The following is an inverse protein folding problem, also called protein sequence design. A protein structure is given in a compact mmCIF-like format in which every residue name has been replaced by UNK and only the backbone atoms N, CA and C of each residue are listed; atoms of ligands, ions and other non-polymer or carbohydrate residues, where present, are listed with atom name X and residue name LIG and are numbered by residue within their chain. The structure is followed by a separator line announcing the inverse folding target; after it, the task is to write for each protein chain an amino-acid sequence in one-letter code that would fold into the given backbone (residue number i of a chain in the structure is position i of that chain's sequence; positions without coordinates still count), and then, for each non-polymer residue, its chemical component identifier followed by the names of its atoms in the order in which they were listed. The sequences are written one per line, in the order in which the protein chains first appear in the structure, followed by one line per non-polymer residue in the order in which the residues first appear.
data_IF_075088264174
#
_entry.id   IF_075088264174
#
_cell.length_a   1.000
_cell.length_b   1.000
_cell.length_c   1.000
_cell.angle_alpha   90.00
_cell.angle_beta   90.00
_cell.angle_gamma   90.00
#
_symmetry.space_group_name_H-M   'P 1'
#
loop_
_entity.id
_entity.type
_entity.pdbx_description
1 polymer ?
#
# COMPACT_ATOMS: atom_id res chain seq x y z
N UNK A 1 9.27 -2.72 7.44
CA UNK A 1 9.17 -4.18 8.09
C UNK A 1 8.31 -3.88 9.34
N UNK A 2 7.52 -5.10 9.48
CA UNK A 2 7.06 -4.88 10.89
C UNK A 2 7.22 -4.47 12.22
N UNK A 3 6.88 -3.45 12.87
CA UNK A 3 7.36 -3.19 14.00
C UNK A 3 8.47 -4.28 15.11
N UNK A 4 9.50 -4.51 15.06
CA UNK A 4 10.09 -5.40 15.85
C UNK A 4 9.61 -5.21 17.53
N UNK A 5 8.67 -5.86 17.84
CA UNK A 5 8.52 -5.68 19.02
C UNK A 5 9.23 -6.88 19.44
N UNK A 6 9.68 -7.16 21.08
CA UNK A 6 10.96 -7.48 22.19
C UNK A 6 9.79 -9.04 21.97
N UNK A 7 10.66 -10.18 21.51
CA UNK A 7 10.00 -11.60 21.69
C UNK A 7 8.94 -11.41 22.72
N UNK A 8 8.85 -11.27 24.36
CA UNK A 8 7.93 -10.96 25.12
C UNK A 8 6.91 -10.52 24.99
N UNK A 9 6.72 -9.71 23.98
CA UNK A 9 5.27 -9.60 23.52
C UNK A 9 4.76 -9.91 22.20
N UNK A 10 5.17 -10.90 21.60
CA UNK A 10 4.68 -11.44 20.46
C UNK A 10 3.84 -12.59 20.73
N UNK A 11 2.43 -12.08 20.74
CA UNK A 11 1.49 -13.15 20.73
C UNK A 11 1.64 -14.11 19.55
N UNK A 12 1.72 -15.63 19.97
CA UNK A 12 2.36 -16.60 18.48
C UNK A 12 0.96 -16.05 17.47
N UNK A 13 1.28 -16.88 16.52
CA UNK A 13 0.67 -16.42 15.21
C UNK A 13 -0.50 -16.84 15.33
N UNK A 14 -2.04 -16.77 14.83
CA UNK A 14 -3.19 -17.06 15.19
C UNK A 14 -3.06 -18.57 13.92
N UNK A 15 -3.60 -19.52 13.75
CA UNK A 15 -4.10 -20.83 12.86
C UNK A 15 -3.93 -19.60 11.40
N UNK A 16 -3.43 -20.37 10.65
CA UNK A 16 -3.75 -20.18 9.04
C UNK A 16 -2.67 -19.12 8.74
N UNK A 17 -1.32 -18.87 9.43
CA UNK A 17 -0.34 -17.95 9.09
C UNK A 17 0.57 -18.26 8.70
N UNK A 18 0.82 -19.70 8.84
CA UNK A 18 1.90 -20.13 7.94
C UNK A 18 1.87 -20.45 6.63
N UNK A 19 0.81 -20.65 6.08
CA UNK A 19 0.32 -20.55 5.06
C UNK A 19 0.38 -20.01 3.59
N UNK A 20 0.49 -18.43 4.88
CA UNK A 20 0.93 -16.90 3.90
C UNK A 20 2.31 -16.11 4.41
N UNK A 21 2.71 -16.68 5.13
CA UNK A 21 4.05 -16.55 5.62
C UNK A 21 5.19 -16.35 4.82
N UNK A 22 4.90 -17.63 3.87
CA UNK A 22 6.60 -17.04 2.65
C UNK A 22 5.95 -15.59 2.09
N UNK A 23 4.74 -15.55 1.12
CA UNK A 23 4.53 -14.32 0.65
C UNK A 23 4.66 -13.56 1.18
N UNK A 24 4.51 -13.07 2.63
CA UNK A 24 4.57 -11.96 3.42
C UNK A 24 6.22 -11.81 3.61
N UNK A 25 6.72 -13.02 3.65
CA UNK A 25 8.08 -12.76 3.96
C UNK A 25 9.16 -12.46 2.48
N UNK A 26 8.36 -12.82 1.30
CA UNK A 26 9.09 -12.33 0.07
C UNK A 26 8.66 -10.84 -0.38
N UNK A 27 7.81 -10.45 0.11
CA UNK A 27 7.27 -8.58 0.41
C UNK A 27 8.32 -7.72 1.39
N UNK A 28 8.93 -8.38 2.49
CA UNK A 28 9.52 -8.28 3.36
C UNK A 28 10.57 -8.41 3.03
N UNK A 29 11.30 -9.05 2.01
CA UNK A 29 13.08 -9.16 1.13
C UNK A 29 12.87 -7.91 0.15
N UNK A 30 11.95 -7.43 -1.11
CA UNK A 30 11.77 -6.81 -1.37
C UNK A 30 11.97 -5.58 -1.31
N UNK A 31 11.07 -5.35 -0.06
CA UNK A 31 11.22 -3.72 1.36
C UNK A 31 12.53 -3.47 1.73
N UNK A 32 13.10 -4.78 1.80
CA UNK A 32 14.47 -4.52 2.43
C UNK A 32 15.46 -4.00 1.42
N UNK A 33 15.49 -4.89 0.06
CA UNK A 33 16.11 -4.92 -1.08
C UNK A 33 15.56 -3.18 -1.46
N UNK A 34 14.47 -2.81 -1.86
CA UNK A 34 14.49 -1.26 -2.20
C UNK A 34 14.77 -0.12 -1.60
N UNK A 35 14.56 -0.44 -0.14
CA UNK A 35 15.20 0.54 1.32
C UNK A 35 16.99 0.52 1.08
N UNK A 36 17.81 -0.58 0.96
CA UNK A 36 18.87 -0.56 0.20
C UNK A 36 19.28 0.17 -0.75
N UNK A 37 18.38 -0.24 -2.08
CA UNK A 37 19.17 0.24 -3.82
C UNK A 37 19.50 1.86 -3.26
N UNK A 38 20.50 2.12 -4.06
CA UNK A 38 21.02 3.85 -4.46
C UNK A 38 19.59 4.22 -5.20
N UNK A 39 19.51 5.79 -4.55
CA UNK A 39 18.37 6.41 -5.50
C UNK A 39 18.79 6.12 -6.96
N UNK A 40 17.23 6.39 -7.55
CA UNK A 40 17.94 6.00 -9.17
C UNK A 40 18.31 7.53 -9.84
N UNK A 41 19.13 7.48 -10.33
CA UNK A 41 19.35 9.09 -11.56
C UNK A 41 17.80 9.44 -11.86
N UNK A 42 17.84 10.84 -10.69
CA UNK A 42 16.78 11.26 -11.46
C UNK A 42 16.21 11.94 -10.52
N UNK A 43 14.70 12.42 -10.07
CA UNK A 43 14.21 13.45 -8.85
C UNK A 43 14.57 12.00 -7.73
N UNK A 44 14.55 13.14 -5.96
CA UNK A 44 14.83 12.31 -5.34
C UNK A 44 13.34 11.45 -4.84
N UNK A 45 12.64 12.05 -5.05
CA UNK A 45 11.13 11.21 -4.52
C UNK A 45 11.29 9.58 -5.46
N UNK A 46 11.97 9.69 -6.78
CA UNK A 46 11.55 8.31 -7.27
C UNK A 46 12.39 7.23 -6.27
N UNK A 47 13.08 7.58 -5.46
CA UNK A 47 13.74 6.32 -4.58
C UNK A 47 12.63 6.04 -3.81
N UNK A 48 11.91 6.55 -3.43
CA UNK A 48 10.23 5.74 -2.45
C UNK A 48 9.36 5.35 -3.15
N UNK A 49 9.14 5.46 -4.74
CA UNK A 49 7.52 5.06 -5.64
C UNK A 49 7.88 3.65 -5.22
N UNK A 50 9.11 2.76 -5.37
CA UNK A 50 9.01 1.47 -4.97
C UNK A 50 8.91 0.74 -4.00
N UNK A 51 9.33 1.73 -2.79
CA UNK A 51 8.88 1.51 -1.67
C UNK A 51 7.20 1.51 -1.39
N UNK A 52 6.26 2.23 -1.54
CA UNK A 52 5.06 2.84 -1.80
C UNK A 52 4.57 1.60 -2.58
N UNK A 53 5.19 1.49 -3.53
CA UNK A 53 4.41 0.03 -4.55
C UNK A 53 4.40 -1.04 -3.97
N UNK A 54 5.99 -1.91 -2.69
CA UNK A 54 5.51 -2.66 -2.48
C UNK A 54 4.74 -2.90 -1.41
N UNK A 55 4.61 -1.85 -0.53
CA UNK A 55 4.00 -1.37 0.50
C UNK A 55 1.96 -1.75 0.32
N UNK A 56 1.57 -1.20 -1.08
CA UNK A 56 0.02 -1.10 -1.76
C UNK A 56 0.12 -2.55 -1.89
N UNK A 57 1.05 -3.35 -2.66
CA UNK A 57 0.64 -4.90 -3.07
C UNK A 57 0.78 -5.48 -1.37
N UNK A 58 1.82 -5.49 -0.91
CA UNK A 58 1.69 -6.02 0.26
C UNK A 58 0.33 -6.04 1.00
N UNK A 59 -0.22 -4.57 1.15
CA UNK A 59 -1.63 -4.46 1.99
C UNK A 59 -2.75 -4.84 1.08
N UNK A 60 -2.55 -4.84 -0.45
CA UNK A 60 -4.03 -4.78 -0.91
C UNK A 60 -3.63 -6.95 -0.98
N UNK A 61 -2.74 -7.46 -1.25
CA UNK A 61 -2.77 -9.28 -1.14
C UNK A 61 -3.08 -9.47 0.74
N UNK A 62 -3.38 -8.67 1.53
CA UNK A 62 -3.82 -9.29 2.93
C UNK A 62 -5.56 -8.70 2.62
N UNK A 63 -5.70 -7.31 2.13
CA UNK A 63 -7.35 -7.26 1.62
C UNK A 63 -7.97 -8.17 1.01
N UNK A 64 -7.11 -8.91 -0.38
CA UNK A 64 -7.74 -9.74 -0.89
C UNK A 64 -8.10 -11.46 -0.40
N UNK A 65 -7.18 -11.40 0.05
CA UNK A 65 -7.05 -13.00 0.83
C UNK A 65 -8.39 -13.07 2.18
N UNK A 66 -8.83 -11.61 3.08
CA UNK A 66 -9.58 -11.43 3.63
C UNK A 66 -11.66 -11.10 2.92
N UNK A 67 -11.10 -10.64 1.72
CA UNK A 67 -12.42 -9.76 1.49
C UNK A 67 -13.16 -10.69 0.41
N UNK A 68 -11.78 -11.14 -1.09
CA UNK A 68 -12.29 -11.67 -2.01
C UNK A 68 -12.40 -13.21 -1.79
N UNK A 69 -11.09 -13.46 -1.23
CA UNK A 69 -10.73 -15.27 -1.31
C UNK A 69 -11.36 -16.13 0.41
N UNK A 70 -11.60 -14.81 1.26
CA UNK A 70 -12.30 -15.76 2.36
C UNK A 70 -10.84 -16.62 2.91
N UNK A 71 -9.96 -16.60 2.40
CA UNK A 71 -8.38 -17.12 2.65
C UNK A 71 -8.37 -17.13 4.49
N UNK A 72 -8.77 -16.48 5.16
CA UNK A 72 -7.93 -16.22 6.41
C UNK A 72 -8.85 -16.04 7.62
N UNK A 73 -9.22 -16.48 8.33
CA UNK A 73 -9.68 -15.88 9.69
C UNK A 73 -9.53 -14.45 10.05
N UNK A 74 -11.02 -14.15 10.68
CA UNK A 74 -11.34 -12.21 11.07
C UNK A 74 -9.92 -12.52 12.13
N UNK A 75 -9.00 -13.42 13.16
CA UNK A 75 -8.42 -13.22 14.28
C UNK A 75 -7.08 -13.26 13.31
N UNK A 76 -6.84 -14.16 12.19
CA UNK A 76 -5.92 -13.91 11.82
C UNK A 76 -5.26 -12.25 10.73
N UNK A 77 -6.55 -11.93 10.19
CA UNK A 77 -6.66 -10.65 9.14
C UNK A 77 -6.27 -9.46 10.67
N UNK A 78 -7.11 -9.96 11.81
CA UNK A 78 -7.22 -8.37 12.59
C UNK A 78 -5.34 -8.29 13.39
N UNK A 79 -5.24 -9.54 13.49
CA UNK A 79 -3.72 -9.85 14.21
C UNK A 79 -2.23 -9.56 13.14
N UNK A 80 -2.49 -9.98 11.69
CA UNK A 80 -1.71 -8.99 10.75
C UNK A 80 -1.73 -7.42 10.36
N UNK A 81 -3.14 -6.74 10.53
CA UNK A 81 -2.89 -5.18 11.32
C UNK A 81 -2.33 -4.77 12.17
N UNK A 82 -2.69 -5.71 12.97
CA UNK A 82 -1.98 -5.51 14.50
C UNK A 82 -0.36 -5.83 14.60
N UNK A 83 0.19 -6.38 13.02
CA UNK A 83 1.34 -6.38 13.64
C UNK A 83 2.28 -5.80 12.31
N UNK A 84 1.49 -5.09 11.65
CA UNK A 84 1.75 -4.33 10.66
C UNK A 84 2.15 -4.88 9.32
N UNK A 85 1.64 -5.82 8.68
CA UNK A 85 1.95 -6.59 8.03
C UNK A 85 0.99 -5.84 6.59
N UNK A 86 -0.35 -5.12 7.00
CA UNK A 86 -1.06 -4.49 6.11
C UNK A 86 -1.12 -2.88 6.95
N UNK A 87 -1.72 -1.92 5.86
CA UNK A 87 -2.30 -0.68 6.04
C UNK A 87 -3.60 -0.51 6.46
N UNK A 88 -3.87 -0.38 7.84
CA UNK A 88 -5.39 -0.54 8.13
C UNK A 88 -6.16 0.61 7.82
N UNK A 89 -5.40 1.94 7.85
CA UNK A 89 -6.03 3.30 6.90
C UNK A 89 -6.34 3.33 5.66
N UNK A 90 -5.51 2.65 4.73
CA UNK A 90 -5.10 2.33 3.23
C UNK A 90 -6.68 1.52 2.97
N UNK A 91 -6.52 0.32 3.70
CA UNK A 91 -7.93 -0.63 3.70
C UNK A 91 -8.85 0.14 4.06
N UNK A 92 -9.44 0.82 5.12
CA UNK A 92 -10.42 1.40 5.72
C UNK A 92 -11.10 2.58 3.93
N UNK A 93 -10.16 2.97 3.27
CA UNK A 93 -10.41 3.72 2.19
C UNK A 93 -10.85 2.93 1.20
N UNK A 94 -10.06 1.73 0.60
CA UNK A 94 -10.65 0.73 -0.52
C UNK A 94 -11.83 0.22 0.09
N UNK A 95 -12.67 0.34 1.25
CA UNK A 95 -14.31 -0.44 1.44
C UNK A 95 -15.02 0.94 1.41
N UNK A 96 -14.51 2.46 0.68
CA UNK A 96 -15.30 3.73 0.42
C UNK A 96 -15.49 3.76 -1.27
N UNK A 97 -16.90 4.36 -1.39
CA UNK A 97 -17.17 4.24 -2.97
C UNK A 97 -16.10 4.92 -3.27
N UNK A 98 -15.27 4.94 -4.69
CA UNK A 98 -14.73 5.87 -5.24
C UNK A 98 -13.28 5.81 -5.00
N UNK A 99 -12.87 5.16 -3.63
CA UNK A 99 -11.21 4.93 -3.52
C UNK A 99 -10.77 3.35 -3.48
N UNK A 100 -11.47 2.74 -4.23
CA UNK A 100 -11.08 1.09 -4.21
C UNK A 100 -9.83 0.80 -4.54
N UNK A 101 -9.36 1.72 -5.67
CA UNK A 101 -8.35 1.19 -6.56
C UNK A 101 -7.17 2.46 -5.84
N UNK A 102 -7.59 3.23 -4.55
CA UNK A 102 -6.63 4.39 -4.19
C UNK A 102 -5.10 3.71 -3.71
N UNK A 103 -4.11 4.85 -4.62
CA UNK A 103 -2.96 4.19 -4.66
C UNK A 103 -1.96 4.08 -3.11
N UNK A 104 -2.07 5.47 -2.53
CA UNK A 104 -1.63 5.66 -1.05
C UNK A 104 -2.35 6.49 -0.35
N UNK A 105 -2.31 6.79 1.00
CA UNK A 105 -2.90 7.62 1.85
C UNK A 105 -2.22 9.07 1.53
N UNK A 106 -1.21 9.64 1.32
CA UNK A 106 -0.89 10.94 0.81
C UNK A 106 -1.29 11.28 -0.30
N UNK A 107 -1.71 10.93 -1.37
CA UNK A 107 -2.45 11.16 -2.60
C UNK A 107 -4.18 11.74 -2.35
N UNK A 108 -4.45 11.66 -1.10
CA UNK A 108 -5.57 12.12 -0.86
C UNK A 108 -5.27 13.13 0.72
N UNK A 109 -4.54 13.20 0.89
CA UNK A 109 -3.98 13.97 2.22
C UNK A 109 -4.05 15.44 1.51
N UNK A 110 -5.24 16.35 1.59
CA UNK A 110 -5.15 17.37 0.72
C UNK A 110 -4.29 18.34 1.60
N UNK A 111 -4.36 18.78 2.54
CA UNK A 111 -3.47 19.36 3.83
C UNK A 111 -2.01 19.47 3.27
N UNK A 112 -1.57 17.97 3.19
CA UNK A 112 -0.33 17.98 2.43
C UNK A 112 0.28 18.86 1.20
N UNK A 113 -0.77 19.38 0.28
CA UNK A 113 -0.82 20.18 -0.96
C UNK A 113 -0.58 21.33 -0.85
N UNK A 114 0.21 22.34 -1.57
CA UNK A 114 -0.39 23.69 -1.80
C UNK A 114 -1.45 24.15 -2.15
N UNK A 115 -2.21 23.34 -2.50
CA UNK A 115 -3.74 24.53 -2.67
C UNK A 115 -4.64 23.78 -2.41
N UNK A 116 -4.48 22.40 -1.11
CA UNK A 116 -5.48 22.09 -0.46
C UNK A 116 -6.32 20.45 -1.69
N UNK A 117 -5.58 20.03 -2.41
CA UNK A 117 -6.57 19.04 -3.15
C UNK A 117 -5.78 17.90 -3.33
N UNK A 118 -6.25 16.70 -3.99
CA UNK A 118 -5.79 15.79 -4.12
C UNK A 118 -4.47 15.36 -4.91
N UNK A 119 -3.80 14.20 -5.04
CA UNK A 119 -2.86 14.47 -6.22
C UNK A 119 -3.32 14.08 -7.54
N UNK A 120 -2.69 14.55 -8.08
CA UNK A 120 -3.81 14.22 -10.04
C UNK A 120 -3.34 12.71 -10.52
N UNK A 121 -3.07 12.27 -9.69
CA UNK A 121 -3.36 10.47 -9.89
C UNK A 121 -4.58 10.56 -9.46
N UNK A 122 -5.53 11.41 -8.89
CA UNK A 122 -7.55 10.98 -8.28
C UNK A 122 -7.64 11.33 -9.52
N UNK A 123 -7.57 12.20 -10.49
CA UNK A 123 -8.45 12.24 -11.48
C UNK A 123 -8.16 11.31 -12.38
N UNK A 124 -9.62 11.09 -12.86
CA UNK A 124 -10.11 10.04 -13.65
C UNK A 124 -9.37 10.86 -15.29
N UNK A 125 -8.96 9.15 -16.19
CA UNK A 125 -8.46 9.52 -17.51
C UNK A 125 -8.93 10.19 -18.15
N UNK A 126 -10.32 9.68 -18.36
CA UNK A 126 -11.39 10.69 -19.45
C UNK A 126 -11.68 11.99 -18.69
N UNK A 127 -11.08 12.98 -17.81
CA UNK A 127 -10.98 13.69 -17.55
C UNK A 127 -9.44 14.76 -17.67
N UNK A 128 -8.77 14.12 -18.13
CA UNK A 128 -7.45 14.56 -18.20
C UNK A 128 -7.23 15.28 -19.90
N UNK A 129 -6.48 16.78 -19.85
CA UNK A 129 -6.53 17.40 -21.18
C UNK A 129 -5.46 16.46 -22.18
N UNK A 130 -3.99 15.74 -21.39
CA UNK A 130 -3.20 15.30 -22.02
C UNK A 130 -3.32 13.46 -22.04
N UNK A 131 -2.96 12.80 -22.77
CA UNK A 131 -2.63 11.33 -23.03
C UNK A 131 -1.08 11.22 -22.46
N UNK A 132 -0.53 12.07 -21.56
CA UNK A 132 0.73 12.21 -21.08
C UNK A 132 0.63 10.93 -20.45
N UNK A 133 1.82 10.67 -19.76
CA UNK A 133 2.05 9.13 -19.39
C UNK A 133 2.28 9.86 -17.79
N UNK A 134 1.56 10.04 -17.35
CA UNK A 134 1.32 10.68 -15.56
C UNK A 134 1.73 9.54 -14.76
N UNK A 135 2.79 10.69 -14.11
CA UNK A 135 3.41 9.92 -12.53
C UNK A 135 2.79 10.54 -11.63
N UNK A 136 2.26 10.13 -10.40
CA UNK A 136 2.45 11.21 -9.26
C UNK A 136 3.93 11.10 -8.61
N UNK A 137 3.91 12.66 -7.93
CA UNK A 137 5.37 12.61 -7.13
C UNK A 137 5.22 11.94 -5.75
N UNK A 138 4.47 11.57 -5.07
CA UNK A 138 4.45 11.11 -3.97
C UNK A 138 4.53 9.48 -4.24
N UNK A 139 4.27 8.53 -5.16
CA UNK A 139 4.17 7.14 -5.26
C UNK A 139 4.04 6.51 -6.37
N UNK A 140 4.49 7.59 -8.00
CA UNK A 140 4.83 7.30 -8.87
C UNK A 140 3.49 6.19 -9.54
N UNK A 141 2.49 6.35 -9.05
CA UNK A 141 1.24 5.74 -9.70
C UNK A 141 0.69 6.41 -10.45
N UNK A 142 0.08 5.65 -11.98
CA UNK A 142 -0.63 6.66 -13.13
C UNK A 142 -1.89 6.74 -13.33
N UNK A 143 -2.17 6.84 -11.98
CA UNK A 143 -3.92 6.52 -11.96
C UNK A 143 -4.39 6.11 -11.21
N UNK A 144 -5.42 6.72 -9.74
CA UNK A 144 -5.58 5.35 -8.82
C UNK A 144 -7.64 5.90 -8.12
N UNK A 145 -8.02 6.43 -9.90
CA UNK A 145 -9.72 6.69 -9.96
C UNK A 145 -9.97 5.27 -9.95
N UNK A 146 -11.23 4.84 -9.25
CA UNK A 146 -11.59 3.66 -8.93
C UNK A 146 -12.49 3.58 -10.42
N UNK A 147 -12.91 4.64 -11.39
CA UNK A 147 -13.46 4.75 -12.85
C UNK A 147 -12.11 4.80 -14.11
N UNK A 148 -11.06 4.49 -13.42
CA UNK A 148 -10.36 4.04 -14.49
C UNK A 148 -9.72 2.42 -14.77
#
# INVERSE_FOLDING_TARGET
MPAIRHSSKRKPPPEGFSDIEDDLLVFANKMKDAQNKPPPPGPKHMAQWEIFQIAHQRSRYVYDLYYEKEAISKQLYEWLLKNGYADAMLIAKWKKQGYEKLCCLRCVQTKETNFNSTCICRVPRAQLKEDGDMQCVSCGCRGCASSD
#
